data_IF_573092289235
#
_entry.id   IF_573092289235
#
_cell.length_a   1.000
_cell.length_b   1.000
_cell.length_c   1.000
_cell.angle_alpha   90.00
_cell.angle_beta   90.00
_cell.angle_gamma   90.00
#
_symmetry.space_group_name_H-M   'P 1'
#
loop_
_entity.id
_entity.type
_entity.pdbx_description
1 polymer ?
#
# COMPACT_ATOMS: atom_id res chain seq x y z
N UNK A 1 -11.08 12.51 13.67
CA UNK A 1 -10.23 12.89 13.29
C UNK A 1 -10.21 13.77 12.01
N UNK A 2 -9.19 14.46 11.70
CA UNK A 2 -9.32 14.68 10.11
C UNK A 2 -8.99 13.82 8.94
N UNK A 3 -8.10 13.01 9.36
CA UNK A 3 -7.99 11.86 8.02
C UNK A 3 -9.56 11.08 7.84
N UNK A 4 -10.41 10.64 8.84
CA UNK A 4 -11.75 10.27 8.81
C UNK A 4 -12.22 11.03 7.88
N UNK A 5 -12.18 12.16 8.11
CA UNK A 5 -13.44 13.39 7.61
C UNK A 5 -12.98 13.37 6.42
N UNK A 6 -11.12 13.87 6.00
CA UNK A 6 -11.07 13.86 4.46
C UNK A 6 -11.64 12.52 3.80
N UNK A 7 -11.59 11.65 3.89
CA UNK A 7 -12.13 9.96 3.18
C UNK A 7 -13.53 10.19 3.20
N UNK A 8 -14.26 10.76 4.23
CA UNK A 8 -15.65 10.37 3.79
C UNK A 8 -16.10 11.29 3.00
N UNK A 9 -16.01 12.67 3.12
CA UNK A 9 -15.66 13.49 1.70
C UNK A 9 -15.72 12.94 0.58
N UNK A 10 -14.23 12.61 0.58
CA UNK A 10 -14.10 11.90 -1.02
C UNK A 10 -14.99 10.91 -1.59
N UNK A 11 -15.84 10.49 -0.71
CA UNK A 11 -16.76 9.11 -0.94
C UNK A 11 -18.11 9.71 -0.58
N UNK A 12 -18.34 11.22 -0.40
CA UNK A 12 -20.18 11.57 -0.55
C UNK A 12 -20.03 12.06 -2.14
N UNK A 13 -19.08 11.81 -3.14
CA UNK A 13 -19.46 12.37 -4.51
C UNK A 13 -19.26 10.91 -5.38
N UNK A 14 -19.14 9.61 -4.35
CA UNK A 14 -19.78 8.40 -5.06
C UNK A 14 -18.48 8.09 -6.32
N UNK A 15 -16.75 8.12 -6.03
CA UNK A 15 -16.12 7.95 -6.91
C UNK A 15 -16.33 6.84 -7.30
N UNK A 16 -15.99 6.34 -8.50
CA UNK A 16 -15.29 5.18 -9.08
C UNK A 16 -14.45 4.84 -8.88
N UNK A 17 -12.91 5.53 -8.43
CA UNK A 17 -11.60 5.64 -8.30
C UNK A 17 -11.38 6.22 -7.55
N UNK A 18 -10.90 6.10 -6.44
CA UNK A 18 -10.16 6.91 -5.27
C UNK A 18 -8.24 6.59 -5.37
N UNK A 19 -7.87 7.69 -5.35
CA UNK A 19 -6.63 8.14 -5.15
C UNK A 19 -6.24 8.60 -3.51
N UNK A 20 -5.15 7.84 -3.02
CA UNK A 20 -4.86 8.61 -2.10
C UNK A 20 -3.58 8.41 -1.93
N UNK A 21 -2.49 9.81 -1.49
CA UNK A 21 -1.40 9.68 -1.68
C UNK A 21 -0.63 9.77 -0.04
N UNK A 22 0.00 9.28 0.26
CA UNK A 22 0.42 9.06 1.85
C UNK A 22 -0.28 9.47 2.88
N UNK A 23 -1.70 9.14 2.78
CA UNK A 23 -3.23 9.69 3.19
C UNK A 23 -2.53 9.80 5.06
N UNK A 24 -1.56 8.86 5.38
CA UNK A 24 -1.41 8.10 7.23
C UNK A 24 -0.17 8.42 7.34
N UNK A 25 0.98 8.65 6.57
CA UNK A 25 2.42 9.07 6.22
C UNK A 25 2.81 9.68 7.84
N UNK A 26 1.83 10.73 8.26
CA UNK A 26 2.41 11.88 9.66
C UNK A 26 1.90 10.90 10.94
N UNK A 27 1.21 9.80 10.67
CA UNK A 27 0.25 8.65 12.12
C UNK A 27 1.59 8.01 12.54
N UNK A 28 1.21 7.63 14.20
CA UNK A 28 1.66 6.73 14.77
C UNK A 28 1.34 5.35 13.86
N UNK A 29 2.15 4.03 14.50
CA UNK A 29 1.95 2.93 13.69
C UNK A 29 0.04 2.51 14.30
N UNK A 30 0.38 2.44 15.63
CA UNK A 30 -1.29 2.10 16.20
C UNK A 30 -2.94 2.51 15.65
N UNK A 31 -2.52 4.39 15.26
CA UNK A 31 -3.68 4.59 14.67
C UNK A 31 -3.94 4.48 13.21
N UNK A 32 -2.05 4.20 12.64
CA UNK A 32 -2.31 4.39 10.93
C UNK A 32 -2.96 2.81 10.81
N UNK A 33 -2.61 1.55 11.59
CA UNK A 33 -3.33 0.50 11.94
C UNK A 33 -4.61 0.36 11.38
N UNK A 34 -5.01 1.49 12.49
CA UNK A 34 -6.65 1.17 12.70
C UNK A 34 -7.27 1.97 11.54
N UNK A 35 -6.73 3.18 11.10
CA UNK A 35 -7.46 3.72 9.67
C UNK A 35 -7.00 2.75 8.53
N UNK A 36 -5.89 2.24 8.14
CA UNK A 36 -5.99 0.96 7.52
C UNK A 36 -7.39 0.20 7.37
N UNK A 37 -7.47 -0.72 9.03
CA UNK A 37 -8.51 -1.52 8.57
C UNK A 37 -9.71 -0.67 8.75
N UNK A 38 -10.21 0.60 8.51
CA UNK A 38 -11.26 0.73 8.07
C UNK A 38 -11.41 0.98 6.99
N UNK A 39 -10.49 1.26 6.19
CA UNK A 39 -10.28 2.15 4.93
C UNK A 39 -10.49 0.19 4.68
N UNK A 40 -9.92 -0.82 4.66
CA UNK A 40 -10.10 -2.11 3.78
C UNK A 40 -11.62 -2.37 3.98
N UNK A 41 -12.06 -2.07 4.79
CA UNK A 41 -13.99 -2.08 5.28
C UNK A 41 -14.68 -1.25 4.08
N UNK A 42 -14.44 -0.08 3.95
CA UNK A 42 -14.73 0.90 3.29
C UNK A 42 -14.40 0.44 1.57
N UNK A 43 -13.42 -0.03 1.37
CA UNK A 43 -13.17 0.00 0.04
C UNK A 43 -14.16 -1.67 0.09
N UNK A 44 -13.78 -2.72 0.48
CA UNK A 44 -14.87 -3.68 -0.04
C UNK A 44 -16.12 -3.68 -0.08
N UNK A 45 -16.65 -2.92 0.37
CA UNK A 45 -17.88 -2.28 1.34
C UNK A 45 -18.64 -2.00 -0.11
N UNK A 46 -17.14 -0.43 -0.75
CA UNK A 46 -18.08 -0.01 -1.90
C UNK A 46 -17.51 -0.30 -3.17
N UNK A 47 -17.46 -1.46 -3.13
CA UNK A 47 -16.23 -1.86 -4.37
C UNK A 47 -15.35 -0.98 -5.48
N UNK A 48 -15.08 -0.21 -4.52
CA UNK A 48 -13.88 1.06 -5.04
C UNK A 48 -12.51 0.39 -5.85
N UNK A 49 -12.49 0.99 -6.74
CA UNK A 49 -10.99 0.99 -7.43
C UNK A 49 -10.15 2.22 -6.62
N UNK A 50 -8.72 1.48 -5.82
CA UNK A 50 -7.97 2.77 -5.27
C UNK A 50 -6.89 2.13 -5.54
N UNK A 51 -5.59 3.36 -5.34
CA UNK A 51 -4.70 3.28 -5.92
C UNK A 51 -4.29 4.26 -4.36
N UNK A 52 -2.70 3.52 -3.99
CA UNK A 52 -2.90 3.89 -2.50
C UNK A 52 -1.58 4.12 -2.91
N UNK A 53 -0.75 5.26 -2.49
CA UNK A 53 0.58 5.46 -2.57
C UNK A 53 1.07 5.16 -0.86
N UNK A 54 2.05 4.67 -0.47
CA UNK A 54 2.97 4.87 0.60
C UNK A 54 4.24 4.79 0.75
N UNK A 55 4.60 4.83 1.62
CA UNK A 55 6.39 4.17 1.63
C UNK A 55 6.41 3.22 3.49
N UNK A 56 5.31 3.07 3.84
CA UNK A 56 5.20 1.73 4.43
C UNK A 56 5.06 0.05 3.97
N UNK A 57 5.91 -0.60 4.04
CA UNK A 57 5.79 -1.98 3.46
C UNK A 57 4.86 -2.48 4.21
N UNK A 58 4.38 -2.71 5.32
CA UNK A 58 3.53 -3.25 5.89
C UNK A 58 1.66 -2.60 5.92
N UNK A 59 1.74 -1.34 4.93
CA UNK A 59 0.67 -0.63 5.01
C UNK A 59 0.30 -1.46 3.20
N UNK A 60 1.22 -1.25 2.74
CA UNK A 60 1.35 -1.94 1.32
C UNK A 60 0.48 -3.19 1.20
N UNK A 61 1.49 -3.87 1.98
CA UNK A 61 1.19 -5.62 1.80
C UNK A 61 -0.34 -5.85 2.39
N UNK A 62 -1.23 -4.85 3.51
CA UNK A 62 -2.18 -5.02 4.21
C UNK A 62 -3.44 -4.71 3.08
N UNK A 63 -3.04 -3.48 2.46
CA UNK A 63 -4.04 -2.74 2.13
C UNK A 63 -4.57 -3.48 0.51
N UNK A 64 -3.40 -3.85 -0.20
CA UNK A 64 -3.30 -4.02 -1.60
C UNK A 64 -3.67 -5.53 -1.75
N UNK A 65 -4.64 -5.54 -3.04
CA UNK A 65 -4.76 -6.77 -4.14
C UNK A 65 -2.85 -6.99 -4.98
N UNK A 66 -2.39 -5.78 -5.60
CA UNK A 66 -1.78 -5.96 -6.56
C UNK A 66 -0.29 -4.61 -5.93
N UNK A 67 0.60 -4.49 -5.54
CA UNK A 67 1.47 -3.82 -5.58
C UNK A 67 2.63 -3.36 -6.39
N UNK A 68 2.54 -2.40 -6.88
CA UNK A 68 3.63 -1.58 -7.85
C UNK A 68 4.82 -1.23 -7.04
N UNK A 69 6.22 -1.56 -7.28
CA UNK A 69 7.13 -1.12 -6.82
C UNK A 69 7.70 -0.02 -7.39
N UNK A 70 8.28 1.25 -7.68
CA UNK A 70 8.74 2.12 -8.29
C UNK A 70 10.29 2.56 -8.01
N UNK A 71 10.77 2.56 -8.84
CA UNK A 71 12.11 3.18 -8.72
C UNK A 71 12.19 4.53 -9.70
N UNK A 72 13.46 5.08 -8.45
CA UNK A 72 13.68 6.67 -8.81
C UNK A 72 15.02 6.47 -10.12
N UNK A 73 15.08 7.42 -10.68
CA UNK A 73 16.39 7.86 -11.74
C UNK A 73 16.75 7.54 -12.80
N UNK A 74 16.04 6.47 -13.42
CA UNK A 74 14.51 7.30 -13.51
C UNK A 74 13.23 6.79 -13.07
N UNK A 75 12.19 7.67 -13.08
CA UNK A 75 10.93 7.03 -12.19
C UNK A 75 10.42 5.94 -13.28
N UNK A 76 10.27 4.54 -12.49
CA UNK A 76 10.03 3.56 -13.75
C UNK A 76 8.82 2.44 -12.58
N UNK A 77 8.48 1.72 -13.47
CA UNK A 77 8.26 0.50 -12.58
C UNK A 77 9.05 -0.33 -12.21
N UNK A 78 9.55 -1.10 -11.52
CA UNK A 78 10.77 -1.76 -11.09
C UNK A 78 10.33 -3.15 -10.99
N UNK A 79 9.34 -3.30 -10.30
CA UNK A 79 8.55 -4.81 -9.82
C UNK A 79 7.09 -4.26 -9.58
N UNK A 80 6.48 -5.96 -9.77
CA UNK A 80 4.43 -5.60 -9.12
C UNK A 80 4.64 -7.29 -8.57
N UNK A 81 4.23 -6.59 -7.57
CA UNK A 81 3.94 -7.99 -6.44
C UNK A 81 2.15 -8.34 -6.20
N UNK A 82 1.62 -9.49 -6.41
CA UNK A 82 0.21 -9.92 -6.02
C UNK A 82 0.19 -10.54 -4.84
N UNK A 83 -0.65 -9.98 -4.29
CA UNK A 83 -0.99 -10.57 -2.78
C UNK A 83 -2.13 -10.93 -3.09
N UNK A 84 -1.80 -12.92 -2.19
CA UNK A 84 -2.57 -13.80 -2.36
C UNK A 84 -3.18 -14.15 -1.39
N UNK A 85 -3.74 -13.14 -0.92
CA UNK A 85 -4.84 -13.36 0.41
C UNK A 85 -6.42 -12.71 0.17
N UNK A 86 -7.09 -13.98 1.84
CA UNK A 86 -8.23 -13.04 1.45
C UNK A 86 -8.97 -11.70 1.39
N UNK A 87 -9.62 -11.09 0.97
CA UNK A 87 -10.15 -9.79 1.47
C UNK A 87 -11.48 -10.01 2.24
N UNK A 88 -12.22 -9.08 2.61
CA UNK A 88 -11.27 -7.54 3.53
C UNK A 88 -10.33 -8.66 4.62
N UNK A 89 -9.34 -7.49 4.33
CA UNK A 89 -7.87 -8.76 5.41
C UNK A 89 -8.19 -7.70 6.95
N UNK A 90 -7.79 -8.69 7.81
CA UNK A 90 -8.26 -8.40 9.20
C UNK A 90 -6.94 -8.57 10.32
N UNK A 91 -7.30 -8.28 11.49
CA UNK A 91 -6.25 -8.47 12.40
C UNK A 91 -5.48 -9.87 11.99
N UNK A 92 -5.88 -10.71 12.03
CA UNK A 92 -4.95 -11.88 11.65
C UNK A 92 -4.42 -11.95 10.78
N UNK A 93 -4.69 -11.25 9.77
CA UNK A 93 -3.73 -11.54 8.68
C UNK A 93 -2.03 -10.93 8.93
N UNK A 94 -2.10 -9.76 9.58
CA UNK A 94 -1.12 -8.98 10.07
C UNK A 94 -0.55 -9.92 11.13
N UNK A 95 -0.88 -10.69 11.89
CA UNK A 95 0.36 -11.66 12.67
C UNK A 95 0.31 -13.08 11.74
N UNK A 96 -0.21 -13.15 10.46
CA UNK A 96 0.27 -14.73 9.69
C UNK A 96 1.27 -14.55 8.99
N UNK A 97 2.34 -16.05 9.06
CA UNK A 97 3.38 -15.64 8.33
C UNK A 97 3.27 -15.93 6.72
N UNK A 98 2.14 -15.48 6.17
CA UNK A 98 2.28 -15.09 4.50
C UNK A 98 2.29 -14.12 4.77
N UNK A 99 1.77 -12.71 5.63
CA UNK A 99 1.94 -11.56 5.59
C UNK A 99 3.52 -11.25 5.84
N UNK A 100 4.01 -11.33 6.88
CA UNK A 100 5.76 -11.47 6.80
C UNK A 100 6.60 -12.08 5.82
N UNK A 101 5.99 -13.24 5.62
CA UNK A 101 6.66 -13.28 3.81
C UNK A 101 6.62 -12.55 2.74
N UNK A 102 5.23 -11.69 2.51
CA UNK A 102 5.31 -10.76 1.50
C UNK A 102 6.26 -9.84 2.31
N UNK A 103 5.91 -9.16 2.95
CA UNK A 103 7.17 -8.07 4.08
C UNK A 103 8.17 -8.38 3.90
N UNK A 104 8.98 -9.49 3.57
CA UNK A 104 10.44 -9.49 3.33
C UNK A 104 10.81 -9.57 2.09
N UNK A 105 10.24 -9.95 0.99
CA UNK A 105 10.29 -10.20 -0.59
C UNK A 105 9.85 -8.63 -0.43
N UNK A 106 9.23 -7.75 -0.11
CA UNK A 106 8.79 -6.29 -0.46
C UNK A 106 10.18 -5.51 -0.38
N UNK A 107 10.27 -5.74 1.30
CA UNK A 107 11.93 -5.28 1.51
C UNK A 107 12.53 -5.73 0.90
N UNK A 108 13.10 -6.48 0.52
CA UNK A 108 14.36 -6.58 -0.36
C UNK A 108 14.11 -6.03 -2.13
N UNK A 109 12.55 -6.07 -2.00
CA UNK A 109 12.88 -5.81 -4.14
C UNK A 109 12.89 -4.34 -3.77
N UNK A 110 12.37 -3.54 -2.21
CA UNK A 110 12.64 -1.71 -2.39
C UNK A 110 13.98 -1.44 -1.91
N UNK A 111 15.03 -2.72 -1.69
CA UNK A 111 16.72 -2.14 -1.67
C UNK A 111 17.13 -2.34 -2.68
N UNK A 112 16.32 -3.23 -3.52
CA UNK A 112 17.16 -3.27 -5.05
C UNK A 112 16.77 -2.17 -5.66
N UNK A 113 15.32 -1.76 -5.37
CA UNK A 113 15.55 -0.51 -6.42
C UNK A 113 15.84 0.82 -5.69
N UNK A 114 16.31 0.52 -4.95
CA UNK A 114 17.23 1.70 -4.29
C UNK A 114 18.39 2.23 -4.55
N UNK A 115 18.92 0.60 -5.23
CA UNK A 115 20.47 0.97 -5.78
C UNK A 115 20.64 1.96 -6.66
N UNK A 116 21.72 2.88 -6.59
CA UNK A 116 22.28 3.28 -7.90
C UNK A 116 22.40 2.38 -8.90
N UNK A 117 21.32 2.73 -9.90
CA UNK A 117 21.47 2.13 -11.56
C UNK A 117 22.83 1.86 -12.26
N UNK A 118 23.27 1.36 -12.02
CA UNK A 118 24.35 0.79 -13.40
C UNK A 118 23.71 1.08 -14.85
N UNK A 119 24.67 1.94 -15.08
CA UNK A 119 24.45 2.38 -16.40
C UNK A 119 24.84 1.55 -17.32
N UNK A 120 24.44 0.72 -18.47
CA UNK A 120 24.80 0.02 -19.41
C UNK A 120 26.12 0.14 -19.50
N UNK A 121 26.78 1.22 -19.68
CA UNK A 121 28.53 1.53 -19.65
C UNK A 121 29.26 1.16 -18.76
N UNK A 122 28.48 1.08 -17.66
CA UNK A 122 29.05 0.76 -16.63
C UNK A 122 29.14 -0.52 -16.34
N UNK A 123 28.50 -1.42 -17.13
CA UNK A 123 28.68 -2.81 -17.73
C UNK A 123 30.23 -3.35 -18.43
#
# INVERSE_FOLDING_TARGET
MKMRVSIARALVTEPNLLLMDEPFGALDEFTRNRLDDDLVRLWWERRLTTVFVTHSIYEAVFLSTRIIVMAANPGRIFRTMTIDAAQPRDVGFRDSPQFAAYCRELSAWLAEASLPQRTGGAA
#
